data_IF_891307071716
#
_entry.id   IF_891307071716
#
_cell.length_a   1.000
_cell.length_b   1.000
_cell.length_c   1.000
_cell.angle_alpha   90.00
_cell.angle_beta   90.00
_cell.angle_gamma   90.00
#
_symmetry.space_group_name_H-M   'P 1'
#
loop_
_entity.id
_entity.type
_entity.pdbx_description
1 polymer ?
#
# COMPACT_ATOMS: atom_id res chain seq x y z
N UNK A 1 21.84 -35.61 -19.23
CA UNK A 1 21.17 -35.79 -18.46
C UNK A 1 20.33 -34.59 -18.55
N UNK A 2 19.35 -34.75 -18.79
CA UNK A 2 17.79 -33.33 -18.45
C UNK A 2 17.50 -33.30 -17.21
N UNK A 3 17.67 -32.14 -16.45
CA UNK A 3 16.99 -31.44 -15.23
C UNK A 3 15.92 -31.48 -15.64
N UNK A 4 14.73 -32.35 -15.18
CA UNK A 4 13.46 -32.17 -15.44
C UNK A 4 13.00 -31.26 -13.91
N UNK A 5 12.80 -29.82 -14.44
CA UNK A 5 12.25 -28.94 -13.30
C UNK A 5 11.09 -29.27 -13.20
N UNK A 6 10.38 -30.53 -12.33
CA UNK A 6 9.45 -30.66 -12.03
C UNK A 6 9.21 -29.36 -10.81
N UNK A 7 8.77 -27.90 -12.06
CA UNK A 7 7.72 -26.86 -11.28
C UNK A 7 7.07 -27.42 -10.08
N UNK A 8 7.11 -27.67 -8.55
CA UNK A 8 6.60 -28.29 -7.94
C UNK A 8 5.53 -27.53 -7.57
N UNK A 9 3.96 -27.93 -8.55
CA UNK A 9 3.12 -27.37 -8.58
C UNK A 9 2.06 -27.15 -7.09
N UNK A 10 2.42 -25.77 -6.75
CA UNK A 10 1.74 -25.59 -5.24
C UNK A 10 0.55 -26.08 -5.18
N UNK A 11 0.14 -26.72 -3.54
CA UNK A 11 -1.56 -26.95 -3.71
C UNK A 11 -2.15 -25.96 -3.59
N UNK A 12 -3.52 -25.74 -4.11
CA UNK A 12 -4.29 -24.30 -4.66
C UNK A 12 -4.86 -24.15 -3.01
N UNK A 13 -4.38 -24.77 -1.89
CA UNK A 13 -4.78 -24.28 -0.83
C UNK A 13 -3.61 -23.73 -0.22
N UNK A 14 -2.41 -23.27 -0.44
CA UNK A 14 -1.26 -22.67 -0.33
C UNK A 14 -0.86 -21.56 -1.25
N UNK A 15 -1.68 -20.46 -1.48
CA UNK A 15 -2.09 -19.39 -1.60
C UNK A 15 -2.26 -18.04 -1.17
N UNK A 16 -1.82 -18.09 0.12
CA UNK A 16 -1.75 -16.90 1.28
C UNK A 16 -0.15 -16.85 0.84
N UNK A 17 1.00 -17.51 0.91
CA UNK A 17 1.95 -16.84 0.76
C UNK A 17 2.78 -16.96 -0.88
N UNK A 18 3.45 -15.82 -1.20
CA UNK A 18 3.87 -15.43 -2.62
C UNK A 18 5.31 -14.95 -2.02
N UNK A 19 6.62 -14.84 -3.26
CA UNK A 19 7.54 -14.41 -2.97
C UNK A 19 7.03 -12.55 -3.23
N UNK A 20 6.05 -12.19 -3.58
CA UNK A 20 6.02 -11.05 -3.72
C UNK A 20 5.15 -10.50 -2.90
N UNK A 21 4.20 -11.24 -1.86
CA UNK A 21 4.05 -10.80 -0.95
C UNK A 21 4.83 -10.68 0.20
N UNK A 22 6.09 -11.72 0.36
CA UNK A 22 7.34 -11.46 0.97
C UNK A 22 8.14 -10.21 1.02
N UNK A 23 8.05 -9.76 -0.50
CA UNK A 23 8.79 -8.41 -0.73
C UNK A 23 8.00 -7.36 -0.27
N UNK A 24 6.71 -7.21 -0.12
CA UNK A 24 5.71 -6.56 0.59
C UNK A 24 6.66 -6.14 1.68
N UNK A 25 6.43 -7.30 2.89
CA UNK A 25 7.14 -6.80 3.84
C UNK A 25 8.47 -6.28 4.32
N UNK A 26 9.68 -7.04 3.15
CA UNK A 26 10.80 -6.31 3.09
C UNK A 26 10.50 -4.65 2.69
N UNK A 27 9.79 -4.47 1.81
CA UNK A 27 9.50 -2.95 1.29
C UNK A 27 9.12 -2.21 2.82
N UNK A 28 7.93 -3.01 3.89
CA UNK A 28 7.87 -2.06 5.31
C UNK A 28 8.89 -2.05 6.02
N UNK A 29 9.58 -2.84 5.93
CA UNK A 29 10.43 -3.28 7.09
C UNK A 29 11.98 -2.44 6.73
N UNK A 30 11.74 -1.60 5.26
CA UNK A 30 12.81 -0.66 4.64
C UNK A 30 12.64 0.62 4.83
N UNK A 31 11.49 1.16 5.30
CA UNK A 31 10.22 2.17 5.24
C UNK A 31 10.96 2.33 6.81
N UNK A 32 10.83 1.40 7.42
CA UNK A 32 10.79 1.54 9.34
C UNK A 32 12.44 1.20 9.38
N UNK A 33 13.37 1.15 8.98
CA UNK A 33 15.37 1.50 8.50
C UNK A 33 15.34 2.42 7.94
N UNK A 34 14.55 3.63 7.30
CA UNK A 34 14.86 4.94 6.97
C UNK A 34 15.34 4.42 5.79
N UNK A 35 14.92 3.64 4.96
CA UNK A 35 15.69 3.55 3.22
C UNK A 35 14.83 4.07 2.15
N UNK A 36 13.82 5.17 2.40
CA UNK A 36 12.92 5.08 1.34
C UNK A 36 13.26 5.02 -0.20
N UNK A 37 14.67 5.17 -0.81
CA UNK A 37 14.38 4.26 -2.01
C UNK A 37 14.61 2.88 -2.20
N UNK A 38 15.33 2.76 -1.36
CA UNK A 38 15.32 1.16 -1.55
C UNK A 38 13.56 0.65 -1.82
N UNK A 39 13.06 1.14 -0.35
CA UNK A 39 11.75 0.84 -0.05
C UNK A 39 10.47 0.93 -1.37
N UNK A 40 10.81 2.52 -1.66
CA UNK A 40 10.08 3.10 -3.43
C UNK A 40 10.60 1.69 -4.42
N UNK A 41 11.66 1.42 -4.38
CA UNK A 41 11.80 0.33 -5.38
C UNK A 41 11.09 -1.44 -5.22
N UNK A 42 11.59 -1.55 -4.31
CA UNK A 42 10.91 -2.42 -4.00
C UNK A 42 9.44 -2.67 -4.10
N UNK A 43 8.68 -1.63 -3.13
CA UNK A 43 7.12 -1.70 -2.74
C UNK A 43 6.77 -1.30 -4.28
N UNK A 44 7.04 -0.37 -4.97
CA UNK A 44 6.94 -0.47 -7.01
C UNK A 44 6.87 -1.68 -7.85
N UNK A 45 7.78 -2.57 -7.55
CA UNK A 45 7.60 -3.76 -7.94
C UNK A 45 6.93 -5.03 -7.76
N UNK A 46 6.82 -4.98 -6.14
CA UNK A 46 5.36 -5.88 -5.55
C UNK A 46 4.04 -5.00 -5.84
N UNK A 47 4.08 -3.98 -6.22
CA UNK A 47 2.62 -3.70 -6.80
C UNK A 47 2.36 -3.97 -8.67
N UNK A 48 3.87 -3.69 -9.23
CA UNK A 48 3.53 -4.59 -10.74
C UNK A 48 3.78 -5.44 -10.87
N UNK A 49 4.26 -6.80 -10.05
CA UNK A 49 4.00 -8.23 -9.34
C UNK A 49 2.72 -8.27 -8.69
N UNK A 50 1.48 -8.10 -8.39
CA UNK A 50 0.51 -8.27 -7.38
C UNK A 50 -0.44 -8.52 -8.55
N UNK A 51 -1.18 -10.19 -8.31
CA UNK A 51 -2.41 -10.39 -9.58
C UNK A 51 -3.39 -9.53 -9.14
N UNK A 52 -4.41 -9.28 -10.51
CA UNK A 52 -5.56 -8.04 -10.26
C UNK A 52 -6.44 -8.83 -8.95
N UNK A 53 -6.61 -9.51 -8.25
CA UNK A 53 -7.08 -10.41 -7.36
C UNK A 53 -7.01 -10.46 -6.08
N UNK A 54 -5.17 -9.29 -5.94
CA UNK A 54 -4.96 -9.23 -4.69
C UNK A 54 -5.56 -7.38 -4.03
N UNK A 55 -6.60 -7.49 -4.31
CA UNK A 55 -6.99 -5.64 -3.93
C UNK A 55 -6.43 -5.28 -2.41
N UNK A 56 -6.75 -6.17 -1.53
CA UNK A 56 -6.21 -5.74 0.00
C UNK A 56 -4.82 -5.55 -0.47
N UNK A 57 -3.80 -6.69 -0.80
CA UNK A 57 -2.61 -6.44 -0.85
C UNK A 57 -1.83 -5.38 -1.78
N UNK A 58 -2.64 -4.86 -2.62
CA UNK A 58 -2.31 -3.87 -3.41
C UNK A 58 -2.60 -2.37 -2.46
N UNK A 59 -3.87 -2.43 -1.93
CA UNK A 59 -4.17 -0.85 -1.10
C UNK A 59 -3.37 -1.04 0.28
N UNK A 60 -2.63 -1.99 0.73
CA UNK A 60 -1.33 -1.41 1.49
C UNK A 60 -0.43 -1.44 1.15
N UNK A 61 0.07 -1.75 -0.08
CA UNK A 61 1.55 -1.76 -0.71
C UNK A 61 1.31 -0.52 -1.14
N UNK A 62 0.48 0.48 -1.82
CA UNK A 62 0.15 1.71 -2.15
C UNK A 62 0.28 2.81 -0.66
N UNK A 63 -0.11 2.27 0.65
CA UNK A 63 0.50 3.25 1.60
C UNK A 63 1.52 3.32 2.17
N UNK A 64 2.37 1.73 1.82
CA UNK A 64 4.06 1.74 2.23
C UNK A 64 4.56 2.31 1.25
N UNK A 65 4.31 2.48 0.26
CA UNK A 65 4.55 3.12 -0.73
C UNK A 65 4.78 4.59 -0.65
N UNK A 66 3.39 5.45 -0.08
CA UNK A 66 3.09 6.47 0.19
C UNK A 66 3.80 7.05 1.46
N UNK A 67 4.31 6.01 2.20
CA UNK A 67 5.40 6.30 3.53
C UNK A 67 6.58 6.60 3.56
N UNK A 68 7.15 5.66 2.27
CA UNK A 68 8.35 6.01 1.51
C UNK A 68 8.41 7.22 0.95
N UNK A 69 7.52 7.24 0.40
CA UNK A 69 7.51 8.72 -0.38
C UNK A 69 7.66 10.04 0.76
N UNK A 70 6.72 9.81 1.25
CA UNK A 70 7.03 10.90 2.36
C UNK A 70 8.32 10.70 3.28
N UNK A 71 9.04 10.05 3.39
CA UNK A 71 10.26 9.51 4.37
C UNK A 71 11.52 10.48 3.36
N UNK A 72 11.08 10.01 1.93
CA UNK A 72 11.75 11.02 1.13
C UNK A 72 11.46 12.34 0.55
N UNK A 73 10.50 13.09 1.54
CA UNK A 73 10.43 14.24 1.08
C UNK A 73 9.32 14.64 0.17
N UNK A 74 8.54 13.81 -0.56
CA UNK A 74 7.81 14.12 -1.92
C UNK A 74 5.81 13.66 -0.97
N UNK A 75 5.45 15.01 -0.60
CA UNK A 75 4.38 14.59 0.09
C UNK A 75 3.39 14.37 -1.29
N UNK A 76 3.73 15.44 -2.30
CA UNK A 76 3.22 15.03 -3.48
C UNK A 76 2.19 13.61 -4.24
N UNK A 77 3.47 12.99 -4.30
CA UNK A 77 3.43 11.54 -4.44
C UNK A 77 2.94 10.78 -3.59
N UNK A 78 2.95 10.98 -2.20
CA UNK A 78 2.07 10.02 -0.79
C UNK A 78 1.27 10.30 -1.08
N UNK A 79 0.35 11.39 -1.13
CA UNK A 79 -1.33 11.86 -1.23
C UNK A 79 -1.85 11.38 -2.40
N UNK A 80 -0.92 10.83 -3.71
CA UNK A 80 -1.78 10.31 -4.95
C UNK A 80 -1.38 8.82 -4.73
N UNK A 81 -0.29 7.85 -3.60
CA UNK A 81 -0.41 6.88 -3.34
C UNK A 81 -1.25 6.38 -2.55
N UNK A 82 -1.38 7.47 -1.28
CA UNK A 82 -2.72 7.58 -0.56
C UNK A 82 -4.29 7.46 -0.89
N UNK A 83 -4.59 8.10 -1.88
CA UNK A 83 -5.61 8.51 -3.00
C UNK A 83 -5.97 7.24 -3.33
N UNK A 84 -5.20 6.50 -4.54
CA UNK A 84 -5.45 4.92 -4.94
C UNK A 84 -5.63 3.71 -3.75
N UNK A 85 -5.12 3.90 -2.57
CA UNK A 85 -5.42 3.01 -1.29
C UNK A 85 -6.70 3.29 -0.93
N UNK A 86 -7.05 3.74 -0.75
CA UNK A 86 -8.63 5.16 -0.25
C UNK A 86 -8.90 4.28 -1.14
N UNK A 87 -9.36 4.35 -2.57
CA UNK A 87 -10.07 4.05 -3.24
C UNK A 87 -9.85 2.56 -3.26
N UNK A 88 -9.21 1.26 -3.37
CA UNK A 88 -9.21 0.28 -2.99
C UNK A 88 -9.76 -0.52 -2.15
N UNK A 89 -9.52 0.16 -0.64
CA UNK A 89 -10.71 0.47 0.60
C UNK A 89 -11.72 0.77 0.16
N UNK A 90 -11.77 1.52 -0.31
CA UNK A 90 -13.51 1.51 -0.94
C UNK A 90 -14.56 0.61 -1.44
N UNK A 91 -13.42 -0.47 -2.57
CA UNK A 91 -13.94 -1.18 -3.15
C UNK A 91 -14.11 -2.12 -2.34
N UNK A 92 -13.16 -2.74 -1.62
CA UNK A 92 -13.28 -4.23 -0.38
C UNK A 92 -12.57 -3.35 0.63
N UNK A 93 -13.34 -3.42 1.94
CA UNK A 93 -13.33 -2.88 3.51
C UNK A 93 -11.55 -3.66 3.56
N UNK A 94 -10.94 -3.33 4.26
CA UNK A 94 -9.78 -3.52 4.95
C UNK A 94 -9.48 -2.72 6.17
N UNK A 95 -9.45 -3.12 7.82
CA UNK A 95 -9.18 -2.53 8.10
C UNK A 95 -7.39 -2.10 8.27
N UNK A 96 -6.84 -3.03 8.56
CA UNK A 96 -4.88 -3.02 8.46
C UNK A 96 -4.93 -2.02 7.33
N UNK A 97 -5.34 -1.85 5.96
CA UNK A 97 -4.90 -1.20 5.62
C UNK A 97 -5.15 0.92 5.63
N UNK A 98 -6.66 0.54 6.08
CA UNK A 98 -7.18 1.97 6.62
C UNK A 98 -5.69 2.27 7.76
N UNK A 99 -5.82 1.62 8.92
CA UNK A 99 -4.74 1.84 9.70
C UNK A 99 -3.34 2.42 9.27
N UNK A 100 -3.23 2.02 7.98
CA UNK A 100 -1.59 2.36 7.44
C UNK A 100 -1.76 3.80 6.61
N UNK A 101 -3.00 3.65 5.89
CA UNK A 101 -3.38 5.08 5.50
C UNK A 101 -2.88 6.51 6.39
N UNK A 102 -3.93 6.19 7.98
CA UNK A 102 -3.83 7.26 8.60
C UNK A 102 -2.65 7.16 9.47
N UNK A 103 -1.68 6.29 9.51
CA UNK A 103 -0.43 7.00 10.10
C UNK A 103 0.52 7.37 8.99
N UNK A 104 0.41 7.07 7.57
CA UNK A 104 0.58 8.06 6.89
C UNK A 104 0.15 9.68 6.69
N UNK A 105 -0.96 9.67 6.78
CA UNK A 105 -1.42 10.58 6.82
C UNK A 105 -0.94 11.72 8.02
N UNK A 106 -0.58 10.73 9.18
CA UNK A 106 -0.64 11.38 10.28
C UNK A 106 0.98 12.14 10.20
N UNK A 107 2.16 11.60 9.26
CA UNK A 107 3.08 12.44 8.96
C UNK A 107 3.05 12.99 8.01
N UNK A 108 2.07 12.99 7.04
CA UNK A 108 1.91 14.46 6.23
C UNK A 108 1.46 16.06 7.14
N UNK A 109 1.80 15.65 8.47
CA UNK A 109 0.85 17.40 9.32
C UNK A 109 1.82 18.13 9.03
N UNK A 110 3.26 18.02 8.47
CA UNK A 110 4.04 19.34 8.50
C UNK A 110 3.60 19.64 6.71
N UNK A 111 2.74 19.22 6.18
CA UNK A 111 2.85 19.58 5.11
C UNK A 111 1.00 19.54 4.72
N UNK A 112 0.52 19.70 6.33
CA UNK A 112 -0.96 19.97 5.97
C UNK A 112 -1.58 21.40 4.93
N UNK A 113 -0.38 22.55 4.62
CA UNK A 113 -1.17 23.44 4.36
C UNK A 113 -0.86 23.13 2.36
N UNK A 114 -0.48 21.83 1.84
CA UNK A 114 -0.23 21.84 0.71
C UNK A 114 -1.74 21.42 0.25
N UNK A 115 -2.27 21.49 -1.30
CA UNK A 115 -3.50 21.36 -1.58
C UNK A 115 -3.92 19.87 -1.81
N UNK A 116 -2.70 18.79 -1.89
CA UNK A 116 -2.45 17.80 -2.38
C UNK A 116 -3.10 17.05 -1.07
N UNK A 117 -2.63 17.22 0.48
CA UNK A 117 -2.83 16.72 1.83
C UNK A 117 -4.05 17.26 2.14
N UNK A 118 -4.98 18.42 1.52
CA UNK A 118 -6.30 19.11 1.96
C UNK A 118 -7.35 18.08 1.08
N UNK A 119 -7.03 17.64 -0.15
CA UNK A 119 -7.90 17.18 -0.82
C UNK A 119 -8.21 15.89 -0.38
N UNK A 120 -7.00 14.96 -0.08
CA UNK A 120 -6.42 14.07 0.87
C UNK A 120 -7.36 13.75 2.24
N UNK A 121 -7.41 14.92 2.32
CA UNK A 121 -8.20 15.30 3.97
C UNK A 121 -9.91 14.57 3.62
N UNK A 122 -10.27 15.52 2.75
CA UNK A 122 -11.52 15.18 2.09
C UNK A 122 -12.46 14.72 1.44
N UNK A 123 -11.14 13.74 0.46
CA UNK A 123 -11.53 11.94 0.55
C UNK A 123 -11.61 11.16 1.64
N UNK A 124 -10.55 11.38 2.91
CA UNK A 124 -11.09 10.78 4.05
C UNK A 124 -12.24 10.48 4.52
N UNK A 125 -12.82 12.08 4.54
CA UNK A 125 -13.80 12.18 5.53
C UNK A 125 -14.98 12.20 4.35
N UNK A 126 -15.34 12.05 3.26
CA UNK A 126 -15.93 11.41 2.75
C UNK A 126 -16.67 10.31 2.41
N UNK A 127 -15.09 9.11 2.56
CA UNK A 127 -15.28 7.81 3.18
C UNK A 127 -15.63 7.54 3.99
N UNK A 128 -15.32 8.20 4.94
CA UNK A 128 -16.14 8.13 6.47
C UNK A 128 -17.32 8.14 6.12
N UNK A 129 -18.04 9.07 5.89
CA UNK A 129 -19.47 9.38 5.80
C UNK A 129 -20.21 8.46 4.91
N UNK A 130 -19.43 8.07 3.86
CA UNK A 130 -19.82 6.88 3.21
C UNK A 130 -20.49 5.65 3.67
N UNK A 131 -19.14 4.96 4.46
CA UNK A 131 -19.03 4.16 5.26
C UNK A 131 -20.11 4.10 6.70
N UNK A 132 -20.73 4.80 6.92
CA UNK A 132 -21.28 5.26 8.10
C UNK A 132 -22.74 5.32 7.99
N UNK A 133 -22.99 5.54 6.55
CA UNK A 133 -24.36 5.35 5.80
C UNK A 133 -24.71 3.96 5.78
N UNK A 134 -24.14 3.05 5.57
CA UNK A 134 -24.40 1.49 5.59
C UNK A 134 -24.46 0.90 6.76
N UNK A 135 -24.39 1.65 8.05
CA UNK A 135 -24.25 0.95 9.49
C UNK A 135 -25.84 1.26 10.43
#
# INVERSE_FOLDING_TARGET
MAHQQDATQLPGWFDWFSLTRLQGFKGNTLVAADRPHQAQAVLTQVLADLPDNAAKQRSITLADLAAAAVADKDPERACELLTDAIEGVSRQWYATAMDRIKAVRESLREYESLPAVRNLDAKLYDWHTTVNSFS
#
